data_IF_327305822792
#
_entry.id   IF_327305822792
#
_cell.length_a   1.000
_cell.length_b   1.000
_cell.length_c   1.000
_cell.angle_alpha   90.00
_cell.angle_beta   90.00
_cell.angle_gamma   90.00
#
_symmetry.space_group_name_H-M   'P 1'
#
loop_
_entity.id
_entity.type
_entity.pdbx_description
1 polymer ?
#
# COMPACT_ATOMS: atom_id res chain seq x y z
N UNK A 1 0.32 -14.52 2.76
CA UNK A 1 -0.79 -15.45 2.26
C UNK A 1 -0.49 -16.23 0.74
N UNK A 2 -1.46 -16.96 0.66
CA UNK A 2 -0.80 -18.00 -0.33
C UNK A 2 -1.90 -17.38 -1.58
N UNK A 3 -1.19 -17.71 -3.22
CA UNK A 3 -1.63 -16.79 -3.88
C UNK A 3 -3.21 -17.94 -4.36
N UNK A 4 -4.01 -16.94 -4.87
CA UNK A 4 -4.86 -17.21 -5.26
C UNK A 4 -5.13 -17.55 -6.64
N UNK A 5 -6.30 -17.93 -6.78
CA UNK A 5 -6.37 -18.89 -8.65
C UNK A 5 -6.39 -17.48 -9.64
N UNK A 6 -7.40 -16.53 -8.91
CA UNK A 6 -6.99 -15.18 -9.82
C UNK A 6 -6.16 -14.42 -9.86
N UNK A 7 -4.99 -14.16 -8.68
CA UNK A 7 -3.95 -13.70 -8.65
C UNK A 7 -3.03 -14.22 -9.83
N UNK A 8 -2.88 -15.77 -9.64
CA UNK A 8 -1.72 -16.43 -10.50
C UNK A 8 -2.43 -15.83 -12.03
N UNK A 9 -4.00 -15.73 -12.28
CA UNK A 9 -4.45 -14.91 -13.88
C UNK A 9 -3.86 -13.84 -14.33
N UNK A 10 -4.72 -13.04 -13.13
CA UNK A 10 -3.94 -11.58 -13.38
C UNK A 10 -2.72 -11.33 -13.58
N UNK A 11 -1.27 -12.23 -12.63
CA UNK A 11 0.03 -11.52 -12.65
C UNK A 11 0.17 -12.32 -14.63
N UNK A 12 -0.04 -13.61 -15.01
CA UNK A 12 0.24 -14.17 -16.17
C UNK A 12 -0.61 -13.20 -17.62
N UNK A 13 -1.63 -12.57 -17.14
CA UNK A 13 -2.49 -11.32 -18.05
C UNK A 13 -1.61 -9.74 -18.21
N UNK A 14 -0.92 -9.84 -17.05
CA UNK A 14 -0.19 -8.55 -17.06
C UNK A 14 1.19 -8.67 -17.54
N UNK A 15 1.40 -9.80 -17.46
CA UNK A 15 2.53 -9.68 -18.74
C UNK A 15 2.62 -9.63 -19.56
N UNK A 16 1.43 -10.98 -20.44
CA UNK A 16 1.26 -11.01 -21.61
C UNK A 16 1.14 -9.72 -22.36
N UNK A 17 0.01 -8.83 -21.49
CA UNK A 17 -0.54 -7.10 -21.83
C UNK A 17 0.68 -6.60 -22.13
N UNK A 18 1.68 -6.72 -20.84
CA UNK A 18 3.00 -5.82 -20.94
C UNK A 18 4.04 -6.22 -22.25
N UNK A 19 4.29 -6.94 -22.58
CA UNK A 19 4.92 -7.73 -23.71
C UNK A 19 4.48 -7.16 -24.94
N UNK A 20 3.00 -7.10 -25.47
CA UNK A 20 2.53 -6.62 -26.28
C UNK A 20 3.27 -5.61 -27.54
N UNK A 21 3.87 -4.64 -26.98
CA UNK A 21 4.47 -3.69 -27.51
C UNK A 21 5.43 -4.52 -28.41
N UNK A 22 6.36 -5.70 -27.73
CA UNK A 22 7.35 -6.04 -28.43
C UNK A 22 7.15 -7.06 -29.89
N UNK A 23 8.25 -7.15 -31.20
CA UNK A 23 7.98 -7.79 -31.78
C UNK A 23 7.97 -9.13 -32.08
N UNK A 24 8.96 -9.67 -31.42
CA UNK A 24 9.60 -11.16 -31.28
C UNK A 24 8.31 -11.90 -30.33
N UNK A 25 7.83 -12.49 -31.35
CA UNK A 25 6.58 -13.62 -30.96
C UNK A 25 7.86 -15.13 -29.99
N UNK A 26 8.64 -15.35 -30.42
CA UNK A 26 9.58 -16.01 -29.73
C UNK A 26 10.04 -15.82 -28.52
N UNK A 27 10.39 -14.68 -28.54
CA UNK A 27 11.03 -14.43 -27.07
C UNK A 27 9.82 -13.85 -26.30
N UNK A 28 8.53 -13.47 -27.27
CA UNK A 28 7.70 -13.03 -25.68
C UNK A 28 6.81 -14.81 -25.22
N UNK A 29 7.10 -15.78 -26.19
CA UNK A 29 6.54 -17.36 -25.80
C UNK A 29 7.44 -17.66 -24.64
N UNK A 30 8.79 -17.65 -25.04
CA UNK A 30 9.76 -18.20 -24.16
C UNK A 30 9.49 -17.09 -22.74
N UNK A 31 9.24 -16.12 -22.80
CA UNK A 31 9.31 -15.25 -21.16
C UNK A 31 8.14 -15.63 -20.80
N UNK A 32 6.89 -15.93 -21.35
CA UNK A 32 5.31 -16.62 -20.81
C UNK A 32 5.35 -17.81 -20.18
N UNK A 33 6.77 -18.66 -20.87
CA UNK A 33 6.85 -19.84 -20.40
C UNK A 33 7.21 -20.14 -19.06
N UNK A 34 8.77 -18.93 -18.63
CA UNK A 34 8.87 -18.84 -17.53
C UNK A 34 8.34 -17.53 -16.40
N UNK A 35 7.61 -17.15 -17.10
CA UNK A 35 6.56 -16.68 -16.23
C UNK A 35 5.61 -17.46 -15.22
N UNK A 36 4.76 -18.33 -15.88
CA UNK A 36 4.43 -19.56 -16.00
C UNK A 36 4.75 -20.50 -14.72
N UNK A 37 6.52 -20.73 -14.86
CA UNK A 37 7.28 -21.60 -13.99
C UNK A 37 7.65 -20.82 -12.52
N UNK A 38 7.71 -19.66 -12.89
CA UNK A 38 7.93 -18.46 -11.52
C UNK A 38 6.59 -19.18 -10.43
N UNK A 39 5.46 -19.25 -11.32
CA UNK A 39 4.37 -18.69 -10.63
C UNK A 39 4.45 -20.35 -10.33
N UNK A 40 4.20 -20.95 -10.77
CA UNK A 40 4.29 -22.78 -10.86
C UNK A 40 4.85 -23.04 -9.10
N UNK A 41 6.11 -23.23 -9.30
CA UNK A 41 7.17 -23.27 -8.45
C UNK A 41 7.45 -22.26 -7.26
N UNK A 42 6.66 -21.22 -7.01
CA UNK A 42 6.42 -20.82 -5.60
C UNK A 42 4.97 -19.92 -5.09
N UNK A 43 4.50 -20.27 -5.96
CA UNK A 43 2.93 -19.53 -5.06
C UNK A 43 2.21 -20.28 -4.43
N UNK A 44 3.01 -21.62 -4.00
CA UNK A 44 2.19 -21.99 -2.62
C UNK A 44 3.04 -21.19 -1.33
N UNK A 45 3.78 -20.86 -1.44
CA UNK A 45 4.63 -20.66 -0.34
C UNK A 45 4.86 -18.71 -0.30
N UNK A 46 5.17 -18.54 -1.35
CA UNK A 46 5.28 -16.72 -1.38
C UNK A 46 3.95 -16.20 -2.15
N UNK A 47 3.91 -15.04 -1.42
CA UNK A 47 2.58 -14.01 -1.79
C UNK A 47 3.02 -13.25 -3.28
N UNK A 48 1.85 -12.62 -3.88
CA UNK A 48 1.73 -12.48 -5.06
C UNK A 48 2.75 -11.07 -5.22
N UNK A 49 2.78 -10.37 -4.42
CA UNK A 49 3.82 -8.90 -4.39
C UNK A 49 5.02 -9.68 -4.95
N UNK A 50 6.18 -10.70 -3.74
CA UNK A 50 7.12 -11.34 -4.37
C UNK A 50 7.07 -12.36 -6.01
N UNK A 51 6.07 -12.98 -5.69
CA UNK A 51 6.10 -13.52 -7.24
C UNK A 51 6.28 -12.34 -8.32
N UNK A 52 5.94 -11.17 -8.12
CA UNK A 52 5.97 -9.85 -9.26
C UNK A 52 7.10 -9.25 -9.00
N UNK A 53 8.40 -9.62 -8.35
CA UNK A 53 9.58 -9.27 -7.68
C UNK A 53 10.37 -10.07 -8.68
N UNK A 54 9.98 -11.52 -8.61
CA UNK A 54 10.43 -12.48 -9.51
C UNK A 54 10.48 -12.69 -10.81
N UNK A 55 9.14 -11.99 -11.42
CA UNK A 55 8.86 -11.93 -12.70
C UNK A 55 9.45 -10.60 -13.45
N UNK A 56 9.47 -9.31 -12.29
CA UNK A 56 9.91 -8.37 -12.39
C UNK A 56 11.97 -8.39 -13.25
N UNK A 57 12.45 -8.75 -12.28
CA UNK A 57 13.79 -9.14 -12.75
C UNK A 57 14.08 -9.99 -13.87
N UNK A 58 13.12 -10.75 -14.28
CA UNK A 58 12.78 -11.57 -15.64
C UNK A 58 12.52 -10.72 -16.49
N UNK A 59 11.55 -9.87 -16.36
CA UNK A 59 11.39 -8.98 -17.43
C UNK A 59 12.41 -7.92 -17.90
N UNK A 60 13.15 -7.45 -16.65
CA UNK A 60 14.61 -6.82 -16.73
C UNK A 60 15.25 -7.77 -17.86
N UNK A 61 15.67 -8.65 -17.90
CA UNK A 61 16.57 -9.50 -18.38
C UNK A 61 16.04 -10.04 -20.10
N UNK A 62 14.63 -9.77 -20.30
CA UNK A 62 14.31 -9.97 -21.59
C UNK A 62 14.06 -8.87 -22.49
N UNK A 63 13.17 -7.42 -21.61
CA UNK A 63 13.25 -6.38 -22.58
C UNK A 63 13.59 -5.59 -21.80
N UNK A 64 14.69 -5.17 -20.85
CA UNK A 64 15.50 -4.25 -20.12
C UNK A 64 14.43 -3.45 -19.34
N UNK A 65 15.37 -2.68 -18.50
CA UNK A 65 14.21 -1.80 -17.81
C UNK A 65 12.97 -1.50 -17.87
N UNK A 66 12.02 -1.70 -17.06
CA UNK A 66 10.74 -0.86 -16.99
C UNK A 66 10.44 0.79 -17.02
N UNK A 67 9.15 0.64 -17.43
CA UNK A 67 9.01 2.61 -17.39
C UNK A 67 9.57 2.94 -15.48
N UNK A 68 10.51 3.96 -15.97
CA UNK A 68 10.30 4.65 -14.65
C UNK A 68 9.34 5.41 -14.07
N UNK A 69 8.57 5.37 -12.66
CA UNK A 69 7.57 6.00 -12.27
C UNK A 69 7.80 7.10 -11.62
N UNK A 70 9.01 7.61 -11.68
CA UNK A 70 9.88 8.52 -10.69
C UNK A 70 8.69 10.28 -11.58
N UNK A 71 8.60 10.58 -12.51
CA UNK A 71 7.63 11.86 -13.07
C UNK A 71 6.36 11.69 -12.65
N UNK A 72 5.53 10.21 -12.95
CA UNK A 72 4.48 10.09 -12.17
C UNK A 72 4.41 10.23 -10.53
N UNK A 73 5.04 9.70 -10.10
CA UNK A 73 5.24 9.82 -8.51
C UNK A 73 5.23 11.19 -8.13
N UNK A 74 6.55 12.06 -8.74
CA UNK A 74 6.88 13.45 -8.18
C UNK A 74 5.42 14.32 -8.73
N UNK A 75 4.59 14.43 -9.56
CA UNK A 75 3.50 14.41 -10.28
C UNK A 75 2.37 14.12 -9.00
N UNK A 76 1.95 12.78 -8.67
CA UNK A 76 0.99 12.88 -7.47
C UNK A 76 1.27 13.20 -6.11
N UNK A 77 2.44 13.73 -5.98
CA UNK A 77 2.92 13.61 -4.70
C UNK A 77 2.51 15.70 -4.46
N UNK A 78 3.30 16.14 -5.81
CA UNK A 78 2.34 17.69 -5.56
C UNK A 78 0.88 18.27 -5.68
N UNK A 79 0.52 16.95 -6.92
CA UNK A 79 -1.29 17.07 -6.68
C UNK A 79 -1.88 17.13 -5.59
N UNK A 80 -1.49 16.51 -4.29
CA UNK A 80 -2.07 16.40 -3.19
C UNK A 80 -1.31 17.26 -2.07
N UNK A 81 0.30 17.32 -2.10
CA UNK A 81 0.54 18.39 -1.38
C UNK A 81 0.13 19.68 -1.74
N UNK A 82 -0.66 20.28 -2.83
CA UNK A 82 -1.63 21.41 -3.32
C UNK A 82 -2.54 21.72 -2.58
N UNK A 83 -3.81 20.25 -2.24
CA UNK A 83 -4.57 20.23 -1.19
C UNK A 83 -4.73 19.57 0.29
N UNK A 84 -3.26 19.62 0.76
CA UNK A 84 -2.84 19.88 2.09
C UNK A 84 -3.92 20.02 3.16
N UNK A 85 -3.42 21.49 3.00
CA UNK A 85 -3.72 22.55 3.75
C UNK A 85 -5.63 22.83 3.58
N UNK A 86 -5.81 22.56 3.02
CA UNK A 86 -7.51 22.27 3.04
C UNK A 86 -8.22 21.00 3.67
N UNK A 87 -7.18 20.32 3.14
CA UNK A 87 -7.33 18.89 3.77
C UNK A 87 -7.60 18.29 5.52
N UNK A 88 -6.09 19.14 5.43
CA UNK A 88 -5.65 19.11 7.16
C UNK A 88 -6.91 20.27 8.00
N UNK A 89 -7.26 21.56 7.15
CA UNK A 89 -8.51 22.35 7.85
C UNK A 89 -10.00 21.24 8.06
N UNK A 90 -10.11 20.27 7.09
CA UNK A 90 -11.37 19.74 7.24
C UNK A 90 -11.34 18.61 7.92
N UNK A 91 -10.39 17.89 8.13
CA UNK A 91 -10.23 16.99 9.49
C UNK A 91 -10.24 17.60 10.49
N UNK A 92 -9.27 18.91 10.98
CA UNK A 92 -9.36 19.75 12.27
C UNK A 92 -10.47 19.78 12.81
N UNK A 93 -11.58 20.66 11.79
CA UNK A 93 -12.96 21.28 12.03
C UNK A 93 -13.74 19.69 12.23
N UNK A 94 -13.75 18.14 11.76
CA UNK A 94 -14.52 17.27 12.02
C UNK A 94 -14.95 17.14 13.42
N UNK A 95 -15.66 16.27 13.93
CA UNK A 95 -16.48 16.15 15.11
C UNK A 95 -15.91 14.97 15.45
N UNK A 96 -14.75 14.47 14.31
CA UNK A 96 -13.67 13.12 15.19
C UNK A 96 -12.69 13.40 14.03
N UNK A 97 -12.01 14.16 14.33
CA UNK A 97 -10.90 14.05 13.34
C UNK A 97 -10.03 12.85 13.35
N UNK A 98 -9.65 12.03 13.66
CA UNK A 98 -8.75 11.01 13.86
C UNK A 98 -9.59 9.84 12.67
N UNK A 99 -11.15 9.66 12.98
CA UNK A 99 -12.11 8.73 11.83
C UNK A 99 -12.10 9.15 10.43
N UNK A 100 -11.83 10.81 10.84
CA UNK A 100 -11.66 11.58 9.58
C UNK A 100 -10.40 11.60 8.31
N UNK A 101 -9.38 11.61 9.69
CA UNK A 101 -8.16 11.35 8.61
C UNK A 101 -8.02 9.60 8.35
N UNK A 102 -8.34 8.73 8.90
CA UNK A 102 -8.36 7.49 7.99
C UNK A 102 -9.16 7.27 7.04
N UNK A 103 -10.43 7.98 7.09
CA UNK A 103 -11.20 8.21 5.63
C UNK A 103 -10.41 8.86 4.82
N UNK A 104 -9.79 9.73 4.58
CA UNK A 104 -8.32 10.23 3.72
C UNK A 104 -7.69 9.59 3.47
N UNK A 105 -7.09 8.98 4.18
CA UNK A 105 -6.18 7.64 4.11
C UNK A 105 -6.39 6.98 3.37
N UNK A 106 -7.75 6.07 3.88
CA UNK A 106 -8.08 4.82 2.66
C UNK A 106 -8.27 5.71 1.51
N UNK A 107 -8.79 6.58 0.76
CA UNK A 107 -9.24 6.94 -0.34
C UNK A 107 -7.62 7.48 -0.98
N UNK A 108 -6.92 7.42 -0.61
CA UNK A 108 -5.62 7.82 -1.10
C UNK A 108 -4.89 6.75 -1.44
N UNK A 109 -5.13 5.25 -1.36
CA UNK A 109 -5.04 4.20 -1.55
C UNK A 109 -5.61 3.89 -3.35
N UNK A 110 -6.63 4.73 -3.47
CA UNK A 110 -7.07 4.98 -4.94
C UNK A 110 -6.25 5.26 -6.18
N UNK A 111 -4.70 6.02 -5.87
CA UNK A 111 -3.65 6.25 -6.24
C UNK A 111 -2.73 4.86 -6.79
N UNK A 112 -3.07 3.74 -7.46
CA UNK A 112 -2.46 2.61 -7.76
C UNK A 112 -1.89 2.00 -8.63
N UNK A 113 -1.73 2.05 -9.72
CA UNK A 113 -0.88 1.85 -10.84
C UNK A 113 -0.59 0.31 -10.60
N UNK A 114 -0.29 -0.25 -9.41
CA UNK A 114 -0.48 -1.98 -9.15
C UNK A 114 -1.44 -3.09 -9.77
N UNK A 115 -2.25 -1.85 -8.82
CA UNK A 115 -3.81 -2.81 -9.54
C UNK A 115 -4.51 -2.32 -10.77
N UNK A 116 -4.41 -1.16 -10.95
CA UNK A 116 -5.05 -0.21 -12.13
C UNK A 116 -3.85 0.25 -13.58
N UNK A 117 -4.48 0.58 -14.79
CA UNK A 117 -3.73 0.68 -15.51
C UNK A 117 -3.31 2.10 -15.53
N UNK A 118 -4.99 2.98 -14.64
CA UNK A 118 -4.68 4.07 -15.11
C UNK A 118 -5.34 4.53 -13.68
N UNK A 119 -5.25 5.88 -13.35
CA UNK A 119 -5.66 6.65 -12.27
C UNK A 119 -6.76 7.48 -12.86
N UNK A 120 -7.99 7.63 -12.31
CA UNK A 120 -9.08 8.49 -12.59
C UNK A 120 -8.89 9.59 -11.92
N UNK A 121 -8.19 10.78 -12.40
CA UNK A 121 -8.08 12.03 -11.26
C UNK A 121 -9.51 12.65 -11.13
N UNK A 122 -10.62 12.53 -11.94
CA UNK A 122 -11.86 13.59 -11.73
C UNK A 122 -12.54 12.45 -10.32
N UNK A 123 -12.10 11.05 -10.40
CA UNK A 123 -12.84 10.17 -9.41
C UNK A 123 -12.04 10.42 -8.40
N UNK A 124 -10.82 10.70 -8.06
CA UNK A 124 -10.03 10.90 -6.86
C UNK A 124 -10.85 12.08 -6.01
N UNK A 125 -10.73 13.17 -7.30
CA UNK A 125 -11.06 14.25 -6.37
C UNK A 125 -12.89 14.04 -5.96
N UNK A 126 -13.58 13.32 -6.79
CA UNK A 126 -14.94 13.24 -5.84
C UNK A 126 -14.90 12.37 -4.86
N UNK A 127 -14.14 11.28 -5.16
CA UNK A 127 -14.06 10.75 -3.43
C UNK A 127 -13.45 11.39 -2.26
N UNK A 128 -12.03 12.41 -2.47
CA UNK A 128 -11.65 13.51 -1.81
C UNK A 128 -12.79 14.54 -1.00
N UNK A 129 -13.75 14.43 -1.97
CA UNK A 129 -15.19 15.56 -1.64
C UNK A 129 -16.11 14.83 -0.36
N UNK A 130 -15.84 13.16 -0.86
CA UNK A 130 -17.43 12.49 -0.30
C UNK A 130 -16.25 12.24 0.70
N UNK A 131 -15.27 11.87 1.14
CA UNK A 131 -14.14 11.53 2.11
C UNK A 131 -15.23 11.38 3.77
N UNK A 132 -16.00 12.11 4.16
CA UNK A 132 -16.70 12.53 5.48
C UNK A 132 -18.07 10.94 5.36
N UNK A 133 -18.37 10.58 4.25
CA UNK A 133 -19.66 9.84 4.00
C UNK A 133 -19.08 8.36 3.62
N UNK A 134 -17.45 7.88 3.66
CA UNK A 134 -17.04 6.43 3.49
C UNK A 134 -16.88 6.08 4.73
N UNK A 135 -17.61 4.92 4.82
CA UNK A 135 -18.02 4.17 5.63
C UNK A 135 -16.41 3.63 6.37
N UNK A 136 -16.55 3.88 7.72
CA UNK A 136 -15.37 3.15 8.57
C UNK A 136 -16.21 2.21 9.64
N UNK A 137 -15.46 1.13 9.42
CA UNK A 137 -15.62 0.03 10.38
C UNK A 137 -15.73 0.66 12.19
N UNK A 138 -16.92 1.11 12.69
CA UNK A 138 -17.22 1.54 14.09
C UNK A 138 -16.57 0.55 15.34
N UNK A 139 -16.58 -0.69 14.85
CA UNK A 139 -16.20 -2.31 15.71
C UNK A 139 -14.23 -1.69 15.29
N UNK A 140 -13.88 -2.02 14.43
CA UNK A 140 -12.75 -1.78 13.86
C UNK A 140 -11.49 -0.32 14.87
N UNK A 141 -12.89 0.79 14.45
CA UNK A 141 -12.04 1.97 14.79
C UNK A 141 -12.05 1.87 16.45
N UNK A 142 -13.29 1.61 17.35
CA UNK A 142 -13.45 1.32 18.73
C UNK A 142 -11.88 0.48 19.31
N UNK A 143 -11.89 -0.72 18.39
CA UNK A 143 -10.53 -1.11 18.88
C UNK A 143 -8.88 -0.14 18.61
N UNK A 144 -9.30 0.06 17.27
CA UNK A 144 -7.70 0.78 17.32
C UNK A 144 -7.44 1.83 18.28
N UNK A 145 -8.81 2.69 18.35
CA UNK A 145 -8.69 4.34 19.81
C UNK A 145 -8.70 3.32 20.71
N UNK A 146 -8.77 2.32 21.37
CA UNK A 146 -8.64 1.97 22.36
C UNK A 146 -7.12 1.38 22.81
N UNK A 147 -6.12 0.03 21.48
CA UNK A 147 -5.35 0.18 21.58
C UNK A 147 -4.23 1.23 21.84
N UNK A 148 -4.30 2.37 20.77
CA UNK A 148 -4.02 3.58 20.97
C UNK A 148 -3.23 4.07 22.57
N UNK A 149 -4.90 3.82 23.23
CA UNK A 149 -4.21 4.45 24.63
C UNK A 149 -3.07 3.67 25.41
N UNK A 150 -2.46 2.71 24.91
CA UNK A 150 -1.70 1.95 26.29
C UNK A 150 -0.74 1.89 24.73
N UNK A 151 -0.39 1.90 23.74
CA UNK A 151 0.55 1.92 22.48
C UNK A 151 1.66 2.99 23.40
N UNK A 152 3.35 2.43 23.03
CA UNK A 152 3.90 3.12 22.86
C UNK A 152 4.68 3.13 21.63
N UNK A 153 4.94 2.47 20.50
CA UNK A 153 5.44 2.21 19.05
C UNK A 153 4.29 2.16 18.05
N UNK A 154 4.04 2.68 16.98
CA UNK A 154 3.67 2.59 16.01
C UNK A 154 4.49 2.78 14.65
N UNK A 155 3.89 1.25 13.85
CA UNK A 155 4.71 1.45 12.39
C UNK A 155 3.75 1.52 11.56
N UNK A 156 4.12 2.72 10.66
CA UNK A 156 3.24 2.81 9.36
C UNK A 156 3.45 2.20 8.28
N UNK A 157 3.09 1.14 7.66
CA UNK A 157 3.68 0.84 6.58
C UNK A 157 3.15 1.58 5.36
N UNK A 158 3.83 2.54 4.40
CA UNK A 158 3.44 2.90 3.48
C UNK A 158 2.82 1.99 1.82
N UNK A 159 1.82 2.57 1.14
CA UNK A 159 1.65 1.92 0.08
C UNK A 159 2.26 2.88 -1.40
N UNK A 160 1.28 3.49 -1.80
CA UNK A 160 1.71 4.66 -3.17
C UNK A 160 2.35 5.72 -2.51
N UNK A 161 2.82 6.55 -3.96
CA UNK A 161 3.00 8.10 -3.55
C UNK A 161 1.72 8.95 -4.01
N UNK A 162 2.07 10.03 -4.16
CA UNK A 162 0.44 10.60 -3.50
C UNK A 162 -0.46 10.32 -2.03
N UNK A 163 -0.75 8.86 -2.16
CA UNK A 163 -1.07 8.74 -1.23
C UNK A 163 -0.36 9.01 0.29
N UNK A 164 0.73 8.75 0.23
CA UNK A 164 1.48 9.43 1.36
C UNK A 164 1.34 10.82 2.08
N UNK A 165 0.92 12.00 1.06
CA UNK A 165 0.46 12.81 1.40
C UNK A 165 -0.67 12.78 2.78
N UNK A 166 -1.79 11.91 2.61
CA UNK A 166 -2.65 11.54 3.11
C UNK A 166 -2.26 10.86 4.39
N UNK A 167 -1.41 9.67 4.28
CA UNK A 167 -1.01 9.01 5.20
C UNK A 167 -0.57 10.43 6.07
N UNK A 168 0.73 11.15 5.82
CA UNK A 168 1.00 12.41 6.54
C UNK A 168 -0.03 12.49 7.35
N UNK A 169 -1.26 13.22 6.99
CA UNK A 169 -2.26 14.28 7.58
C UNK A 169 -2.91 12.89 8.77
N UNK A 170 -2.92 11.60 8.33
CA UNK A 170 -3.32 10.41 9.63
C UNK A 170 -2.47 10.49 10.65
N UNK A 171 -1.24 10.44 10.39
CA UNK A 171 -0.33 10.11 11.18
C UNK A 171 0.20 11.70 12.03
N UNK A 172 -0.13 12.70 11.61
CA UNK A 172 -0.37 13.97 12.31
C UNK A 172 -1.90 13.96 13.10
N UNK A 173 -2.66 13.22 13.04
CA UNK A 173 -4.13 13.09 13.82
C UNK A 173 -3.89 11.92 15.12
N UNK A 174 -2.86 10.83 14.42
CA UNK A 174 -2.66 9.99 15.63
C UNK A 174 -2.00 11.27 16.77
N UNK A 175 -0.64 11.68 16.24
CA UNK A 175 0.39 12.60 17.47
C UNK A 175 -0.70 13.00 18.32
N UNK A 176 -1.71 14.09 17.38
CA UNK A 176 -2.76 14.94 18.71
C UNK A 176 -3.54 13.85 19.47
N UNK A 177 -3.81 12.75 19.02
CA UNK A 177 -5.03 12.13 19.70
C UNK A 177 -3.91 10.84 20.64
N UNK A 178 -2.75 10.92 20.71
CA UNK A 178 -1.80 9.80 21.23
C UNK A 178 -0.26 10.37 21.03
N UNK A 179 -0.24 11.46 21.69
CA UNK A 179 1.42 12.28 21.59
C UNK A 179 2.57 11.45 22.05
N UNK A 180 2.14 10.91 22.83
CA UNK A 180 3.25 9.62 23.73
C UNK A 180 3.77 8.41 22.69
N UNK A 181 2.95 8.26 21.76
CA UNK A 181 3.41 6.90 20.80
C UNK A 181 4.63 7.54 19.89
N UNK A 182 5.22 7.42 19.96
CA UNK A 182 6.92 6.98 19.16
C UNK A 182 6.26 6.37 17.61
N UNK A 183 6.12 6.96 16.67
CA UNK A 183 5.66 6.90 15.12
C UNK A 183 7.12 6.42 14.28
N UNK A 184 7.20 5.23 14.20
CA UNK A 184 7.75 4.74 12.68
C UNK A 184 6.92 4.16 11.05
N UNK A 185 7.59 5.26 10.27
CA UNK A 185 7.16 5.22 9.17
C UNK A 185 7.54 4.34 8.15
N UNK A 186 7.53 2.98 7.50
CA UNK A 186 8.37 1.97 6.79
C UNK A 186 7.75 2.62 5.10
N UNK A 187 8.78 2.66 4.39
CA UNK A 187 8.67 2.77 3.04
C UNK A 187 9.45 1.67 2.45
N UNK A 188 9.34 2.04 1.01
CA UNK A 188 10.06 1.12 0.20
C UNK A 188 11.39 0.98 0.01
N UNK A 189 12.35 -0.06 0.03
CA UNK A 189 13.97 -0.09 0.01
C UNK A 189 13.93 0.45 -1.15
N UNK A 190 13.96 -0.03 -2.64
CA UNK A 190 14.04 0.47 -4.09
C UNK A 190 12.74 0.78 -4.63
N UNK A 191 13.17 1.07 -5.84
CA UNK A 191 11.77 1.97 -6.43
C UNK A 191 10.88 0.56 -6.65
N UNK A 192 9.59 0.56 -6.99
CA UNK A 192 8.62 -1.09 -7.11
C UNK A 192 7.08 -0.06 -7.74
N UNK A 193 7.23 -0.08 -8.94
CA UNK A 193 5.86 0.60 -9.74
C UNK A 193 5.68 1.52 -9.36
N UNK A 194 4.11 2.10 -8.69
CA UNK A 194 4.26 3.84 -8.08
C UNK A 194 4.34 3.83 -6.32
N UNK A 195 4.86 2.70 -5.83
CA UNK A 195 4.89 2.47 -4.38
C UNK A 195 5.84 3.73 -4.07
N UNK A 196 5.29 4.44 -2.68
CA UNK A 196 6.52 4.87 -1.88
C UNK A 196 7.61 5.20 -1.18
N UNK A 197 8.77 5.38 -2.08
CA UNK A 197 10.22 5.62 -1.30
C UNK A 197 10.61 6.29 -0.17
N UNK A 198 11.80 6.40 -0.26
CA UNK A 198 12.23 7.32 0.93
C UNK A 198 12.28 8.88 0.10
N UNK A 199 12.34 9.17 -1.18
CA UNK A 199 12.38 10.23 -1.94
C UNK A 199 11.05 10.60 -1.51
N UNK A 200 9.93 10.07 -1.68
CA UNK A 200 8.83 10.62 -1.50
C UNK A 200 8.33 10.88 -0.99
N UNK A 201 8.67 9.76 0.62
CA UNK A 201 8.50 10.50 2.20
C UNK A 201 9.46 12.09 2.40
N UNK A 202 10.39 11.84 1.83
CA UNK A 202 11.60 13.23 1.75
C UNK A 202 10.53 14.54 1.25
N UNK A 203 9.96 14.34 -0.45
CA UNK A 203 9.35 15.35 -0.80
C UNK A 203 7.85 16.22 -0.39
N UNK A 204 7.54 14.88 0.68
CA UNK A 204 6.17 15.10 1.38
C UNK A 204 6.21 15.55 2.35
N UNK A 205 7.31 15.13 3.15
CA UNK A 205 7.60 15.77 4.97
C UNK A 205 7.09 14.93 5.80
N UNK A 206 7.02 13.34 5.06
CA UNK A 206 6.36 12.74 6.47
C UNK A 206 7.62 12.45 7.64
N UNK A 207 8.65 12.89 7.30
CA UNK A 207 9.72 12.47 8.67
C UNK A 207 9.31 13.53 9.70
N UNK A 208 8.57 14.42 9.62
CA UNK A 208 8.27 15.46 10.69
C UNK A 208 7.38 14.54 11.76
N UNK A 209 6.70 13.61 10.94
CA UNK A 209 5.55 12.54 11.73
C UNK A 209 5.97 11.28 12.29
N UNK A 210 7.71 11.06 12.23
CA UNK A 210 8.58 10.29 12.90
C UNK A 210 9.02 9.59 12.08
N UNK A 211 10.06 8.35 12.54
CA UNK A 211 11.35 7.70 11.93
C UNK A 211 10.68 7.30 10.75
N UNK A 212 11.91 7.86 9.70
CA UNK A 212 11.31 7.19 8.21
C UNK A 212 12.03 5.88 7.83
N UNK A 213 12.24 4.59 7.66
CA UNK A 213 12.81 3.49 7.25
C UNK A 213 12.64 3.25 5.95
N UNK A 214 13.27 2.44 5.13
CA UNK A 214 13.54 1.83 4.04
C UNK A 214 13.28 0.78 4.22
N UNK A 215 12.47 -0.93 3.89
CA UNK A 215 12.26 -1.82 4.00
C UNK A 215 13.68 -2.78 3.54
N UNK A 216 14.11 -2.15 2.57
CA UNK A 216 15.37 -2.70 2.46
C UNK A 216 14.93 -3.83 0.82
N UNK A 217 13.46 -3.74 0.40
CA UNK A 217 13.10 -4.30 -0.84
C UNK A 217 12.96 -3.75 -2.01
N UNK A 218 12.35 -3.97 -2.94
CA UNK A 218 11.97 -3.81 -4.22
C UNK A 218 10.39 -4.53 -4.26
N UNK A 219 10.15 -5.18 -3.18
CA UNK A 219 8.88 -6.03 -3.42
C UNK A 219 7.54 -5.11 -3.37
N UNK A 220 6.39 -4.71 -3.76
CA UNK A 220 5.09 -3.80 -3.85
C UNK A 220 4.50 -4.95 -2.64
N UNK A 221 4.97 -4.40 -1.43
CA UNK A 221 4.58 -5.11 -0.27
C UNK A 221 5.64 -5.08 0.47
N UNK A 222 5.10 -5.51 1.67
CA UNK A 222 6.55 -6.00 3.36
C UNK A 222 6.12 -7.71 3.18
N UNK A 223 7.20 -8.22 2.89
CA UNK A 223 7.53 -9.24 2.60
C UNK A 223 8.43 -9.72 3.89
N UNK A 224 7.85 -9.83 5.13
CA UNK A 224 9.31 -9.90 6.77
C UNK A 224 10.19 -11.23 6.07
N UNK A 225 10.23 -12.06 5.48
CA UNK A 225 11.60 -12.65 5.57
C UNK A 225 12.27 -12.03 4.69
N UNK A 226 12.20 -10.90 4.08
CA UNK A 226 13.48 -10.13 3.24
C UNK A 226 13.51 -8.61 3.67
N UNK A 227 12.87 -8.15 4.03
CA UNK A 227 13.08 -6.94 5.41
C UNK A 227 14.26 -6.89 5.72
N UNK A 228 14.75 -5.79 5.97
CA UNK A 228 16.01 -5.06 6.46
C UNK A 228 15.90 -5.73 8.09
N UNK A 229 17.17 -5.92 8.60
CA UNK A 229 17.30 -6.20 9.83
C UNK A 229 16.56 -4.99 11.10
N UNK A 230 16.55 -3.10 10.33
CA UNK A 230 16.01 -2.42 10.87
C UNK A 230 14.41 -2.24 10.66
N UNK A 231 13.71 -2.93 10.07
CA UNK A 231 12.66 -2.79 9.45
C UNK A 231 12.29 -3.86 10.30
N UNK A 232 12.88 -4.92 10.40
CA UNK A 232 12.14 -6.62 11.19
C UNK A 232 12.15 -5.54 12.34
N UNK A 233 13.18 -5.33 13.17
CA UNK A 233 13.09 -4.89 14.60
C UNK A 233 11.98 -3.91 14.40
N UNK A 234 11.89 -3.06 13.86
CA UNK A 234 10.75 -1.96 14.08
C UNK A 234 9.57 -2.82 14.26
N UNK A 235 9.05 -3.69 13.08
CA UNK A 235 7.51 -4.62 13.24
C UNK A 235 7.53 -5.28 14.23
N UNK A 236 8.83 -6.02 15.00
CA UNK A 236 8.70 -6.78 16.45
C UNK A 236 8.74 -5.93 17.62
N UNK A 237 8.90 -4.66 17.55
CA UNK A 237 8.88 -3.67 18.66
C UNK A 237 7.48 -2.98 18.68
N UNK A 238 6.80 -2.99 17.60
CA UNK A 238 5.58 -2.20 17.44
C UNK A 238 4.73 -2.95 18.35
N UNK A 239 3.57 -1.77 19.39
CA UNK A 239 2.25 -2.42 19.70
C UNK A 239 1.78 -2.17 18.75
N UNK A 240 1.36 -1.20 17.55
CA UNK A 240 0.49 -1.27 16.98
C UNK A 240 1.08 -1.17 15.43
N UNK A 241 0.74 -1.62 14.31
CA UNK A 241 1.26 -1.49 13.02
C UNK A 241 -0.59 -1.20 12.02
N UNK A 242 -0.05 -0.54 11.47
CA UNK A 242 -0.91 0.35 10.30
C UNK A 242 -0.31 -0.04 8.98
N UNK A 243 -0.96 -0.56 8.03
CA UNK A 243 -0.57 -1.20 6.82
C UNK A 243 -1.66 -0.90 5.74
N UNK A 244 -0.74 -0.36 4.84
CA UNK A 244 -1.45 0.38 3.74
C UNK A 244 -1.63 -0.16 2.38
N UNK A 245 -2.83 -0.63 1.69
CA UNK A 245 -3.02 -0.97 0.39
C UNK A 245 -2.99 -2.57 0.61
N UNK A 246 -3.20 -2.98 -0.40
CA UNK A 246 -3.57 -4.81 -0.94
C UNK A 246 -2.07 -5.59 -1.09
N UNK A 247 -1.39 -5.10 -1.56
CA UNK A 247 0.11 -5.71 -1.71
C UNK A 247 0.90 -5.70 0.19
N UNK A 248 0.51 -4.84 0.54
CA UNK A 248 1.11 -5.28 1.83
C UNK A 248 0.01 -6.10 2.62
N UNK A 249 -1.39 -6.32 2.91
CA UNK A 249 -2.01 -7.41 3.05
C UNK A 249 -1.66 -8.62 2.80
N UNK A 250 -1.45 -8.91 1.47
CA UNK A 250 -0.86 -10.26 0.83
C UNK A 250 -0.06 -10.47 1.14
N UNK A 251 1.03 -9.73 1.71
CA UNK A 251 2.36 -9.96 2.32
C UNK A 251 2.55 -10.43 3.68
N UNK A 252 1.68 -9.76 4.30
CA UNK A 252 1.37 -10.07 6.07
C UNK A 252 0.52 -10.89 6.61
N UNK A 253 -0.77 -10.84 5.95
CA UNK A 253 -1.79 -11.64 6.01
C UNK A 253 -1.43 -13.09 6.88
N UNK A 254 -1.94 -13.13 8.37
CA UNK A 254 -1.17 -14.32 8.75
C UNK A 254 -0.02 -14.28 9.95
N UNK A 255 0.92 -13.25 9.80
CA UNK A 255 1.91 -13.35 10.31
C UNK A 255 2.11 -13.32 12.03
N UNK A 256 0.96 -13.07 12.43
CA UNK A 256 0.63 -12.92 13.87
C UNK A 256 1.08 -11.16 14.67
N UNK A 257 1.10 -10.48 14.09
CA UNK A 257 1.50 -9.52 14.26
C UNK A 257 -0.24 -8.00 14.58
N UNK A 258 -0.28 -7.41 15.56
CA UNK A 258 -1.56 -6.60 15.56
C UNK A 258 -1.50 -4.91 14.47
N UNK A 259 -1.42 -5.82 13.05
CA UNK A 259 -1.99 -5.08 12.30
C UNK A 259 -3.61 -4.57 11.65
N UNK A 260 -3.39 -3.39 11.82
CA UNK A 260 -4.76 -2.80 11.04
C UNK A 260 -4.57 -1.64 9.65
N UNK A 261 -5.33 -3.13 9.08
CA UNK A 261 -5.02 -2.94 7.56
C UNK A 261 -5.86 -1.92 6.97
N UNK A 262 -5.61 -0.66 5.95
CA UNK A 262 -6.25 0.34 5.94
C UNK A 262 -6.02 0.33 4.18
N UNK A 263 -7.09 0.01 3.35
CA UNK A 263 -6.99 -0.20 2.17
C UNK A 263 -8.16 0.33 1.21
N UNK A 264 -8.83 0.32 -0.44
CA UNK A 264 -9.78 0.09 -0.83
C UNK A 264 -9.50 -1.01 -1.83
N UNK A 265 -10.86 -2.25 -1.90
CA UNK A 265 -11.17 -3.38 -2.18
C UNK A 265 -11.09 -2.45 -4.06
N UNK A 266 -10.23 -3.05 -4.79
CA UNK A 266 -9.71 -2.67 -5.99
C UNK A 266 -9.69 -3.92 -7.50
N UNK A 267 -9.53 -4.89 -6.80
CA UNK A 267 -9.73 -6.06 -7.53
C UNK A 267 -10.88 -7.27 -7.35
N UNK A 268 -11.26 -8.31 -8.11
CA UNK A 268 -12.49 -8.93 -7.99
C UNK A 268 -11.99 -9.93 -6.54
N UNK A 269 -10.70 -10.42 -6.69
CA UNK A 269 -10.28 -11.15 -5.28
C UNK A 269 -10.97 -11.00 -4.06
N UNK A 270 -10.29 -9.37 -3.81
CA UNK A 270 -11.07 -8.56 -2.78
C UNK A 270 -11.96 -8.60 -1.94
N UNK A 271 -12.70 -7.87 -3.30
CA UNK A 271 -14.37 -7.93 -3.36
C UNK A 271 -14.90 -8.88 -2.88
N UNK A 272 -14.32 -10.27 -3.42
CA UNK A 272 -15.31 -11.87 -2.71
C UNK A 272 -14.63 -12.25 -1.70
N UNK A 273 -13.13 -11.78 -1.09
CA UNK A 273 -13.53 -12.09 0.08
C UNK A 273 -13.58 -10.87 1.02
N UNK A 274 -14.22 -9.88 0.64
CA UNK A 274 -14.66 -8.85 2.05
C UNK A 274 -16.21 -9.08 1.94
N UNK A 275 -16.79 -9.23 0.69
CA UNK A 275 -18.04 -9.18 0.49
C UNK A 275 -18.71 -7.94 0.10
N UNK A 276 -17.91 -7.01 -0.37
CA UNK A 276 -17.95 -5.74 -0.88
C UNK A 276 -17.63 -4.90 -1.99
N UNK A 277 -17.91 -4.39 -2.44
CA UNK A 277 -18.38 -3.84 -3.84
C UNK A 277 -16.89 -2.73 -4.30
N UNK A 278 -16.51 -2.90 -5.62
CA UNK A 278 -15.07 -2.02 -6.09
C UNK A 278 -14.98 -0.80 -5.31
N UNK A 279 -13.81 -0.29 -4.72
CA UNK A 279 -13.66 1.13 -4.42
C UNK A 279 -14.17 0.95 -2.71
N UNK A 280 -14.54 -0.05 -2.40
CA UNK A 280 -15.06 0.23 -1.06
C UNK A 280 -14.23 -0.09 0.21
N UNK A 281 -14.13 0.74 1.13
CA UNK A 281 -13.09 1.11 2.32
C UNK A 281 -13.00 -0.32 3.07
N UNK A 282 -11.67 -0.76 2.97
CA UNK A 282 -11.43 -1.81 4.22
C UNK A 282 -10.58 -1.07 5.35
N UNK A 283 -11.07 -1.05 6.67
CA UNK A 283 -10.01 -1.01 8.01
C UNK A 283 -10.79 -2.30 8.83
N UNK A 284 -9.79 -2.81 8.96
CA UNK A 284 -9.94 -4.52 10.02
C UNK A 284 -8.22 -4.88 10.55
N UNK A 285 -8.90 -5.78 11.50
CA UNK A 285 -7.50 -6.34 12.34
C UNK A 285 -6.95 -7.07 11.97
N UNK A 286 -5.83 -7.62 12.11
CA UNK A 286 -5.48 -9.10 11.95
C UNK A 286 -5.94 -10.01 12.59
N UNK A 287 -6.22 -9.86 13.98
CA UNK A 287 -6.82 -11.15 14.65
C UNK A 287 -8.20 -10.79 14.04
N UNK A 288 -8.96 -10.28 13.64
CA UNK A 288 -10.30 -10.34 13.09
C UNK A 288 -10.80 -10.94 12.21
N UNK A 289 -9.57 -11.28 11.49
CA UNK A 289 -9.81 -12.04 9.60
C UNK A 289 -9.97 -13.87 10.48
#
# INVERSE_FOLDING_TARGET
>A
MKVSAECMHCLVKRQADNIKKYPDEEKKAEYLGKVLGIIANNAAEEPAPVLLSHIGRLHEEYFGKPYSFEELKMGYNAMLLEKEDEIRTKISEAADPLALALRFAQIGNFIDFGAMDSVDDAKLMEFLEQAERLPLSEETYAKFTENLKTARKLVYMTDNCGEIVLDKLLLESIQKAAPYVECTVIVRGEPVLNDATMEDALQVGVEKCGKVIPNGTNIAGTYIPWVSAEAKKALDEADILISKGQGNFESLHGCGLNIYYLFLCKCQWFMERFGLPQYSGVFINEFDL
#
